data_IF_585525310623
#
_entry.id   IF_585525310623
#
_cell.length_a   1.000
_cell.length_b   1.000
_cell.length_c   1.000
_cell.angle_alpha   90.00
_cell.angle_beta   90.00
_cell.angle_gamma   90.00
#
_symmetry.space_group_name_H-M   'P 1'
#
loop_
_entity.id
_entity.type
_entity.pdbx_description
1 polymer ?
#
# COMPACT_ATOMS: atom_id res chain seq x y z
N UNK A 1 -1.04 -7.68 -50.71
CA UNK A 1 -1.01 -7.02 -49.68
C UNK A 1 -0.29 -7.32 -48.32
N UNK A 2 0.13 -6.71 -47.86
CA UNK A 2 1.41 -7.71 -46.86
C UNK A 2 0.62 -7.56 -45.75
N UNK A 3 -0.23 -8.76 -44.99
CA UNK A 3 -0.79 -8.66 -43.91
C UNK A 3 0.13 -8.13 -43.08
N UNK A 4 0.14 -6.87 -42.32
CA UNK A 4 1.01 -6.29 -41.17
C UNK A 4 0.08 -7.24 -40.15
N UNK A 5 1.34 -7.90 -39.16
CA UNK A 5 0.51 -8.66 -38.10
C UNK A 5 0.03 -7.91 -37.41
N UNK A 6 -0.74 -8.27 -36.35
CA UNK A 6 -1.57 -7.34 -35.09
C UNK A 6 -0.41 -7.83 -33.84
N UNK A 7 -0.14 -7.30 -33.37
CA UNK A 7 0.84 -7.50 -32.28
C UNK A 7 -0.34 -7.41 -31.20
N UNK A 8 -1.44 -7.45 -30.83
CA UNK A 8 -2.41 -7.19 -30.19
C UNK A 8 -2.90 -8.94 -30.23
N UNK A 9 -3.42 -9.10 -31.30
CA UNK A 9 -4.45 -9.94 -31.75
C UNK A 9 -3.53 -11.41 -31.88
N UNK A 10 -2.92 -11.34 -32.65
CA UNK A 10 -2.33 -12.83 -33.44
C UNK A 10 -1.80 -13.49 -32.41
N UNK A 11 -0.92 -12.85 -31.45
CA UNK A 11 -0.57 -13.68 -30.10
C UNK A 11 -1.42 -14.45 -29.56
N UNK A 12 -2.50 -14.32 -29.25
CA UNK A 12 -3.67 -14.97 -28.33
C UNK A 12 -4.23 -16.25 -29.28
N UNK A 13 -4.04 -17.09 -28.32
CA UNK A 13 -5.51 -18.18 -28.86
C UNK A 13 -6.57 -17.72 -28.66
N UNK A 14 -7.53 -18.56 -29.16
CA UNK A 14 -8.92 -17.97 -29.59
C UNK A 14 -9.53 -17.95 -28.58
N UNK A 15 -9.50 -18.62 -27.30
CA UNK A 15 -10.47 -17.77 -25.31
C UNK A 15 -9.42 -16.87 -24.93
N UNK A 16 -8.55 -16.73 -25.34
CA UNK A 16 -7.88 -15.50 -24.57
C UNK A 16 -7.96 -14.38 -25.95
N UNK A 17 -8.08 -14.32 -26.86
CA UNK A 17 -8.91 -13.48 -28.05
C UNK A 17 -10.31 -13.29 -28.03
N UNK A 18 -11.51 -14.08 -27.75
CA UNK A 18 -12.57 -13.79 -27.29
C UNK A 18 -12.53 -13.00 -25.61
N UNK A 19 -11.65 -12.93 -25.19
CA UNK A 19 -11.84 -12.12 -23.65
C UNK A 19 -11.15 -10.54 -24.24
N UNK A 20 -10.67 -10.59 -25.30
CA UNK A 20 -9.75 -9.21 -25.23
C UNK A 20 -10.43 -8.63 -26.22
N UNK A 21 -11.14 -8.98 -27.11
CA UNK A 21 -12.48 -8.42 -28.48
C UNK A 21 -13.97 -8.64 -27.60
N UNK A 22 -13.90 -9.35 -26.09
CA UNK A 22 -15.20 -8.39 -25.53
C UNK A 22 -15.76 -7.39 -25.91
N UNK A 23 -17.36 -7.35 -26.45
CA UNK A 23 -17.93 -5.98 -26.39
C UNK A 23 -17.85 -4.86 -24.48
N UNK A 24 -19.08 -4.46 -25.20
CA UNK A 24 -19.81 -4.01 -23.46
C UNK A 24 -20.01 -4.70 -22.33
N UNK A 25 -19.76 -4.21 -21.37
CA UNK A 25 -20.29 -4.90 -19.83
C UNK A 25 -20.05 -5.91 -19.44
N UNK A 26 -20.39 -6.29 -17.94
CA UNK A 26 -19.20 -7.20 -17.60
C UNK A 26 -18.92 -8.45 -18.05
N UNK A 27 -17.80 -8.41 -17.88
CA UNK A 27 -17.06 -9.75 -18.25
C UNK A 27 -15.97 -10.70 -16.76
N UNK A 28 -16.28 -11.79 -16.94
CA UNK A 28 -15.48 -12.70 -15.83
C UNK A 28 -14.76 -13.70 -16.63
N UNK A 29 -13.26 -13.56 -16.24
CA UNK A 29 -12.04 -14.40 -16.86
C UNK A 29 -12.37 -15.83 -15.57
N UNK A 30 -12.17 -16.98 -16.00
CA UNK A 30 -12.26 -18.24 -15.02
C UNK A 30 -10.83 -17.99 -15.42
N UNK A 31 -10.22 -18.79 -15.10
CA UNK A 31 -8.31 -19.16 -15.01
C UNK A 31 -7.44 -19.40 -14.44
N UNK A 32 -7.22 -20.57 -14.80
CA UNK A 32 -6.01 -21.66 -13.69
C UNK A 32 -4.71 -21.33 -13.50
N UNK A 33 -3.70 -21.37 -13.08
CA UNK A 33 -2.57 -21.07 -13.10
C UNK A 33 -1.80 -21.22 -14.25
N UNK A 34 -1.25 -20.35 -14.88
CA UNK A 34 0.03 -20.26 -16.28
C UNK A 34 -1.22 -20.22 -17.61
N UNK A 35 -2.65 -20.35 -17.18
CA UNK A 35 -3.44 -19.65 -18.74
C UNK A 35 -3.26 -18.61 -19.08
N UNK A 36 -2.09 -17.28 -18.56
CA UNK A 36 -2.31 -16.16 -19.23
C UNK A 36 -3.00 -14.72 -18.92
N UNK A 37 -3.60 -14.98 -17.71
CA UNK A 37 -4.65 -14.74 -17.18
C UNK A 37 -3.92 -12.65 -17.57
N UNK A 38 -2.85 -12.41 -17.04
CA UNK A 38 -2.11 -11.22 -16.65
C UNK A 38 -2.11 -10.55 -18.81
N UNK A 39 -1.83 -11.82 -19.45
CA UNK A 39 -1.58 -11.06 -20.68
C UNK A 39 -2.74 -11.10 -21.43
N UNK A 40 -4.27 -11.89 -21.15
CA UNK A 40 -5.41 -11.46 -21.49
C UNK A 40 -5.90 -9.84 -21.24
N UNK A 41 -5.35 -9.75 -19.51
CA UNK A 41 -5.90 -8.32 -19.17
C UNK A 41 -5.10 -7.14 -19.79
N UNK A 42 -3.53 -7.29 -20.19
CA UNK A 42 -2.75 -6.32 -20.80
C UNK A 42 -3.14 -6.19 -22.43
N UNK A 43 -3.38 -7.01 -23.07
CA UNK A 43 -4.33 -7.09 -24.29
C UNK A 43 -5.48 -6.62 -24.63
N UNK A 44 -6.08 -6.50 -23.53
CA UNK A 44 -7.32 -6.21 -23.99
C UNK A 44 -7.44 -4.83 -23.31
N UNK A 45 -6.63 -4.40 -22.82
CA UNK A 45 -6.66 -2.55 -22.47
C UNK A 45 -6.05 -2.02 -23.39
N UNK A 46 -4.75 -3.07 -24.36
CA UNK A 46 -4.22 -2.59 -25.52
C UNK A 46 -5.09 -2.53 -26.96
N UNK A 47 -5.85 -3.55 -26.79
CA UNK A 47 -7.56 -3.23 -27.98
C UNK A 47 -8.63 -2.47 -27.26
N UNK A 48 -8.61 -2.21 -26.48
CA UNK A 48 -9.37 -0.85 -25.69
C UNK A 48 -8.56 0.53 -26.58
N UNK A 49 -7.43 0.95 -26.64
CA UNK A 49 -6.95 1.66 -26.96
C UNK A 49 -6.96 1.77 -28.32
N UNK A 50 -6.43 1.05 -29.32
CA UNK A 50 -5.61 1.13 -30.38
C UNK A 50 -7.05 1.06 -30.62
N UNK A 51 -7.66 -0.38 -30.81
CA UNK A 51 -8.94 -0.60 -31.87
C UNK A 51 -10.03 -0.23 -31.91
N UNK A 52 -10.61 -0.08 -30.29
CA UNK A 52 -11.72 0.75 -29.79
C UNK A 52 -11.77 1.87 -29.62
N UNK A 53 -10.62 2.76 -29.97
CA UNK A 53 -10.32 4.37 -29.98
C UNK A 53 -11.03 4.86 -28.47
N UNK A 54 -11.01 3.77 -27.76
CA UNK A 54 -11.13 4.14 -25.69
C UNK A 54 -9.86 4.86 -25.32
N UNK A 55 -10.01 6.53 -24.77
CA UNK A 55 -9.11 7.29 -23.70
C UNK A 55 -7.83 6.59 -23.00
N UNK A 56 -7.11 6.52 -22.72
CA UNK A 56 -6.14 5.73 -21.61
C UNK A 56 -6.56 6.34 -20.80
N UNK A 57 -6.63 7.45 -20.23
CA UNK A 57 -7.09 7.81 -18.73
C UNK A 57 -8.77 7.79 -19.07
N UNK A 58 -9.61 6.96 -19.67
CA UNK A 58 -10.70 6.19 -18.80
C UNK A 58 -10.77 4.77 -18.35
N UNK A 59 -9.44 3.96 -18.67
CA UNK A 59 -8.83 2.89 -17.81
C UNK A 59 -8.79 3.09 -16.85
N UNK A 60 -8.96 2.22 -15.84
CA UNK A 60 -8.36 1.82 -14.48
C UNK A 60 -8.05 0.32 -14.77
N UNK A 61 -6.89 0.49 -14.47
CA UNK A 61 -6.30 -1.31 -13.85
C UNK A 61 -5.86 -1.47 -12.74
N UNK A 62 -6.17 -1.98 -11.92
CA UNK A 62 -6.00 -2.78 -10.65
C UNK A 62 -5.43 -3.87 -10.54
N UNK A 63 -4.49 -4.24 -9.37
CA UNK A 63 -4.05 -5.10 -8.76
C UNK A 63 -4.19 -5.04 -7.33
N UNK A 64 -3.48 -6.45 -6.76
CA UNK A 64 -3.10 -6.51 -5.36
C UNK A 64 -1.74 -6.24 -4.61
N UNK A 65 -1.04 -6.01 -6.04
CA UNK A 65 0.55 -5.91 -5.58
C UNK A 65 1.36 -4.82 -5.88
N UNK A 66 1.99 -4.22 -5.55
CA UNK A 66 2.69 -3.38 -6.26
C UNK A 66 3.74 -3.74 -7.53
N UNK A 67 4.02 -5.46 -7.04
CA UNK A 67 4.84 -6.54 -8.07
C UNK A 67 4.16 -6.05 -9.25
N UNK A 68 2.97 -6.75 -8.95
CA UNK A 68 1.74 -7.51 -10.22
C UNK A 68 1.73 -5.97 -11.01
N UNK A 69 1.42 -4.79 -10.44
CA UNK A 69 1.18 -3.24 -11.48
C UNK A 69 2.39 -2.96 -12.05
N UNK A 70 3.68 -3.17 -11.77
CA UNK A 70 4.90 -2.94 -12.31
C UNK A 70 5.10 -3.68 -13.32
N UNK A 71 5.33 -5.06 -13.03
CA UNK A 71 4.47 -6.22 -14.23
C UNK A 71 3.64 -5.68 -15.56
N UNK A 72 2.69 -4.90 -14.69
CA UNK A 72 1.38 -5.01 -15.85
C UNK A 72 2.17 -3.88 -16.45
N UNK A 73 2.49 -2.52 -15.99
CA UNK A 73 2.88 -1.28 -16.52
C UNK A 73 3.88 -1.76 -17.87
N UNK A 74 4.85 -2.73 -17.63
CA UNK A 74 6.04 -2.80 -18.26
C UNK A 74 5.70 -3.69 -19.10
N UNK A 75 4.37 -4.65 -19.26
CA UNK A 75 4.14 -5.41 -20.72
C UNK A 75 2.97 -4.00 -21.70
N UNK A 76 2.13 -2.96 -20.85
CA UNK A 76 1.58 -2.10 -21.41
C UNK A 76 2.30 -1.10 -22.06
N UNK A 77 3.31 -0.66 -21.65
CA UNK A 77 4.46 0.07 -22.36
C UNK A 77 4.79 -0.39 -23.68
N UNK A 78 5.14 -1.76 -23.89
CA UNK A 78 5.06 -2.23 -25.52
C UNK A 78 4.64 -2.59 -26.33
N UNK A 79 3.00 -2.79 -25.54
CA UNK A 79 1.54 -2.48 -26.61
C UNK A 79 1.30 -0.84 -27.26
N UNK A 80 0.92 -0.44 -26.46
CA UNK A 80 0.46 1.27 -26.35
C UNK A 80 1.32 1.88 -25.86
N UNK A 81 3.08 2.00 -25.75
CA UNK A 81 3.86 2.84 -26.01
C UNK A 81 3.70 4.06 -24.78
N UNK A 82 4.68 4.64 -24.34
CA UNK A 82 4.99 5.47 -23.27
C UNK A 82 3.87 6.63 -23.26
N UNK A 83 3.66 7.58 -24.16
CA UNK A 83 2.60 8.74 -24.28
C UNK A 83 1.37 7.69 -23.62
N UNK A 84 0.45 6.73 -24.44
CA UNK A 84 -0.81 6.48 -23.88
C UNK A 84 -0.57 5.90 -22.08
N UNK A 85 0.71 4.98 -22.37
CA UNK A 85 1.03 4.66 -20.95
C UNK A 85 0.39 5.92 -19.78
N UNK A 86 1.49 6.81 -19.82
CA UNK A 86 1.18 7.86 -18.75
C UNK A 86 -0.30 8.29 -18.33
N UNK A 87 -0.77 8.57 -19.54
CA UNK A 87 -2.39 8.37 -19.07
C UNK A 87 -3.04 7.68 -18.18
N UNK A 88 -2.91 6.44 -18.72
CA UNK A 88 -3.45 5.21 -17.97
C UNK A 88 -3.16 5.02 -16.38
N UNK A 89 -3.81 4.66 -15.98
CA UNK A 89 -4.19 4.02 -14.23
C UNK A 89 -4.24 2.86 -14.20
N UNK A 90 -2.95 2.26 -14.09
CA UNK A 90 -2.24 1.39 -13.48
C UNK A 90 -1.92 1.12 -11.91
N UNK A 91 -2.13 0.64 -11.33
CA UNK A 91 -2.20 0.23 -9.76
C UNK A 91 -2.05 -0.35 -8.91
N UNK A 92 -1.98 -0.55 -7.58
CA UNK A 92 -2.99 -1.31 -6.65
C UNK A 92 -4.08 -0.59 -6.18
N UNK A 93 -5.21 -1.29 -5.46
CA UNK A 93 -6.58 -0.88 -4.91
C UNK A 93 -5.83 0.16 -3.92
N UNK A 94 -4.85 0.11 -3.02
CA UNK A 94 -4.51 1.22 -1.92
C UNK A 94 -3.96 2.47 -2.81
N UNK A 95 -3.23 2.26 -3.75
CA UNK A 95 -2.68 3.55 -4.63
C UNK A 95 -3.55 4.14 -5.17
N UNK A 96 -4.66 3.59 -5.98
CA UNK A 96 -5.53 3.93 -6.60
C UNK A 96 -6.59 4.98 -5.32
N UNK A 97 -7.08 4.44 -4.48
CA UNK A 97 -7.84 5.16 -3.33
C UNK A 97 -6.90 6.25 -2.58
N UNK A 98 -5.66 5.89 -2.44
CA UNK A 98 -4.84 7.12 -1.83
C UNK A 98 -4.61 8.06 -2.77
N UNK A 99 -4.77 8.17 -4.48
CA UNK A 99 -4.71 9.12 -4.95
C UNK A 99 -5.86 9.58 -5.31
N UNK A 100 -7.00 9.26 -5.70
CA UNK A 100 -8.49 9.41 -5.50
C UNK A 100 -8.71 10.29 -3.88
N UNK A 101 -8.81 9.93 -3.04
CA UNK A 101 -8.52 10.70 -1.89
C UNK A 101 -7.43 12.04 -1.57
N UNK A 102 -6.45 11.94 -2.39
CA UNK A 102 -5.70 13.31 -2.20
C UNK A 102 -6.00 14.40 -3.32
N UNK A 103 -7.26 13.82 -3.92
CA UNK A 103 -7.58 14.85 -5.25
C UNK A 103 -9.06 15.20 -4.63
N UNK A 104 -9.38 14.48 -4.32
CA UNK A 104 -11.54 14.34 -3.76
C UNK A 104 -12.18 14.54 -2.42
N UNK A 105 -10.52 13.78 -1.52
CA UNK A 105 -11.03 13.74 -0.62
C UNK A 105 -11.90 15.13 0.55
N UNK A 106 -11.36 16.69 0.29
CA UNK A 106 -11.56 17.49 1.31
C UNK A 106 -12.90 17.55 0.75
N UNK A 107 -13.80 17.27 0.16
CA UNK A 107 -15.00 17.21 -0.25
C UNK A 107 -15.85 16.28 0.92
N UNK A 108 -15.06 15.08 1.57
CA UNK A 108 -15.48 14.61 2.72
C UNK A 108 -14.76 14.78 3.82
N UNK A 109 -14.21 16.21 3.72
CA UNK A 109 -13.49 16.30 4.77
C UNK A 109 -12.16 15.72 4.95
N UNK A 110 -11.63 15.17 4.27
CA UNK A 110 -9.96 14.39 4.26
C UNK A 110 -9.26 15.38 3.42
N UNK A 111 -8.44 15.83 4.55
CA UNK A 111 -6.84 16.65 4.07
C UNK A 111 -6.00 16.22 2.98
N UNK A 112 -6.00 16.47 2.16
CA UNK A 112 -4.79 16.22 0.71
C UNK A 112 -3.91 15.51 1.40
N UNK A 113 -3.14 16.36 3.07
CA UNK A 113 -1.74 15.81 3.17
C UNK A 113 -1.88 14.35 4.13
N UNK A 114 -2.84 14.08 4.04
CA UNK A 114 -3.25 12.68 5.17
C UNK A 114 -2.14 11.75 5.30
N UNK A 115 -1.78 11.40 6.97
CA UNK A 115 -0.77 10.08 6.82
C UNK A 115 -1.12 9.06 6.48
N UNK A 116 -0.38 7.98 5.75
CA UNK A 116 -0.70 6.24 6.06
C UNK A 116 0.18 6.29 6.56
N UNK A 117 -0.81 5.65 7.87
CA UNK A 117 0.04 4.86 9.04
C UNK A 117 0.04 3.61 8.71
N UNK A 118 1.72 3.25 8.80
CA UNK A 118 2.64 1.51 8.62
C UNK A 118 1.69 0.66 9.86
N UNK A 119 2.20 -0.68 9.95
CA UNK A 119 1.74 -1.51 11.06
C UNK A 119 2.27 -1.05 12.62
N UNK A 120 3.64 0.09 12.55
CA UNK A 120 4.20 -0.03 14.07
C UNK A 120 3.26 1.36 14.47
N UNK A 121 3.32 2.88 13.74
CA UNK A 121 1.97 3.42 13.87
C UNK A 121 0.32 3.41 14.18
N UNK A 122 -0.27 2.30 13.45
CA UNK A 122 -1.56 1.50 13.66
C UNK A 122 -1.39 1.18 15.40
N UNK A 123 -0.06 0.37 15.70
CA UNK A 123 -0.15 -0.38 17.10
C UNK A 123 0.08 0.67 18.09
N UNK A 124 0.57 1.77 17.42
CA UNK A 124 1.07 2.99 19.00
C UNK A 124 -0.34 3.39 19.21
N UNK A 125 -1.12 4.07 17.98
CA UNK A 125 -2.37 4.85 18.58
C UNK A 125 -3.33 3.40 19.36
N UNK A 126 -3.20 2.37 18.48
CA UNK A 126 -4.10 1.41 18.97
C UNK A 126 -3.93 1.14 20.56
N UNK A 127 -2.68 1.17 21.01
CA UNK A 127 -2.97 0.61 22.48
C UNK A 127 -2.91 2.13 23.40
N UNK A 128 -2.70 3.30 22.59
CA UNK A 128 -3.13 4.49 23.30
C UNK A 128 -4.85 4.31 23.50
N UNK A 129 -5.52 4.27 21.84
CA UNK A 129 -7.25 3.96 22.35
C UNK A 129 -7.37 3.19 23.29
N UNK A 130 -6.80 1.78 23.59
CA UNK A 130 -6.83 0.81 24.61
C UNK A 130 -6.54 1.39 25.80
N UNK A 131 -5.77 2.15 26.18
CA UNK A 131 -5.11 2.74 27.65
C UNK A 131 -6.70 3.82 27.63
N UNK A 132 -6.86 4.91 27.08
CA UNK A 132 -8.10 5.97 27.03
C UNK A 132 -9.47 5.24 27.73
N UNK A 133 -9.69 3.82 26.95
CA UNK A 133 -10.65 3.35 27.07
C UNK A 133 -10.93 2.18 28.44
N UNK A 134 -9.65 2.04 29.40
CA UNK A 134 -9.25 1.25 30.24
C UNK A 134 -9.30 -0.22 29.82
N UNK A 135 -9.17 -0.57 28.11
CA UNK A 135 -9.12 -2.03 27.68
C UNK A 135 -7.75 -2.32 28.45
N UNK A 136 -7.69 -3.74 29.18
CA UNK A 136 -6.61 -3.97 29.94
C UNK A 136 -5.89 -4.82 28.61
N UNK A 137 -4.53 -4.58 28.04
CA UNK A 137 -3.82 -5.31 27.50
C UNK A 137 -3.32 -6.69 27.27
N UNK A 138 -3.88 -7.02 29.02
CA UNK A 138 -3.19 -8.52 29.59
C UNK A 138 -4.64 -9.43 29.24
N UNK A 139 -5.32 -8.47 29.48
CA UNK A 139 -7.30 -9.30 28.63
C UNK A 139 -7.33 -9.19 27.61
N UNK A 140 -6.87 -8.21 26.91
CA UNK A 140 -7.51 -7.76 25.06
C UNK A 140 -6.20 -7.64 24.74
N UNK A 141 -5.54 -9.11 23.60
CA UNK A 141 -4.52 -8.53 23.08
C UNK A 141 -4.64 -7.44 22.04
N UNK A 142 -3.59 -6.08 21.90
CA UNK A 142 -3.61 -5.72 20.96
C UNK A 142 -3.95 -6.02 19.37
N UNK A 143 -3.03 -7.25 18.96
CA UNK A 143 -3.36 -7.52 17.73
C UNK A 143 -4.25 -8.55 17.89
N UNK A 144 -5.45 -9.22 18.40
CA UNK A 144 -6.84 -9.40 18.32
C UNK A 144 -7.63 -8.43 18.33
N UNK A 145 -7.56 -7.34 18.92
CA UNK A 145 -8.52 -6.17 18.74
C UNK A 145 -7.96 -5.65 17.08
N UNK A 146 -6.98 -5.53 16.33
CA UNK A 146 -6.75 -4.76 15.73
C UNK A 146 -7.59 -5.94 14.55
N UNK A 147 -7.21 -7.33 14.80
CA UNK A 147 -7.51 -7.94 13.65
C UNK A 147 -9.47 -8.11 13.43
N UNK A 148 -10.09 -7.86 14.59
CA UNK A 148 -11.52 -7.46 14.91
C UNK A 148 -11.49 -6.37 13.93
N UNK A 149 -11.15 -4.91 14.09
CA UNK A 149 -11.09 -3.92 13.25
C UNK A 149 -11.01 -4.05 11.69
N UNK A 150 -9.83 -5.00 11.38
CA UNK A 150 -9.52 -5.19 10.58
C UNK A 150 -10.41 -5.97 9.39
N UNK A 151 -11.32 -6.86 10.18
CA UNK A 151 -12.44 -7.79 9.71
C UNK A 151 -13.74 -6.45 9.30
N UNK A 152 -13.67 -5.94 10.26
CA UNK A 152 -15.01 -5.24 9.95
C UNK A 152 -15.11 -4.38 9.07
N UNK A 153 -13.86 -3.63 8.63
CA UNK A 153 -13.36 -2.44 7.76
C UNK A 153 -13.66 -3.26 6.00
N UNK A 154 -12.86 -4.79 5.96
CA UNK A 154 -13.11 -5.36 4.50
C UNK A 154 -14.70 -6.01 4.41
N UNK A 155 -15.09 -5.90 5.45
CA UNK A 155 -16.89 -5.96 5.73
C UNK A 155 -17.69 -4.84 5.37
N UNK A 156 -16.66 -3.52 5.12
CA UNK A 156 -17.34 -2.36 5.15
C UNK A 156 -18.24 -1.67 6.41
N UNK A 157 -18.10 -2.23 7.62
CA UNK A 157 -18.67 -2.01 8.88
C UNK A 157 -18.00 -0.93 9.74
N UNK A 158 -18.50 -0.13 10.32
CA UNK A 158 -18.23 0.78 11.13
C UNK A 158 -17.94 0.22 13.11
N UNK A 159 -17.63 1.02 13.43
CA UNK A 159 -17.50 0.65 15.20
C UNK A 159 -19.02 0.58 15.85
N UNK A 160 -19.98 1.68 14.97
CA UNK A 160 -21.32 1.18 15.37
C UNK A 160 -22.18 0.10 15.06
N UNK A 161 -21.76 -1.15 14.05
CA UNK A 161 -22.21 -1.98 13.06
C UNK A 161 -21.87 -2.78 14.33
N UNK A 162 -20.36 -3.09 14.53
CA UNK A 162 -19.77 -3.90 15.35
C UNK A 162 -20.51 -4.21 16.86
N UNK A 163 -20.74 -2.79 17.66
CA UNK A 163 -21.47 -2.62 18.96
C UNK A 163 -22.90 -2.96 18.58
N UNK A 164 -23.56 -2.74 17.71
CA UNK A 164 -25.14 -3.59 17.41
C UNK A 164 -25.28 -5.09 17.53
N UNK A 165 -24.37 -6.10 17.04
CA UNK A 165 -24.36 -7.46 17.12
C UNK A 165 -22.56 -7.85 17.24
N UNK A 166 -22.21 -7.45 18.62
CA UNK A 166 -21.29 -8.73 18.95
C UNK A 166 -21.37 -10.06 19.22
N UNK A 167 -20.41 -10.86 18.11
CA UNK A 167 -20.35 -12.22 18.56
C UNK A 167 -19.41 -12.46 20.06
N UNK A 168 -19.42 -11.64 21.09
CA UNK A 168 -18.36 -11.60 21.86
C UNK A 168 -17.69 -11.07 22.81
N UNK A 169 -17.23 -10.76 23.61
CA UNK A 169 -16.61 -9.89 24.65
C UNK A 169 -15.55 -9.12 23.63
N UNK A 170 -14.70 -9.74 23.07
CA UNK A 170 -13.52 -9.09 22.01
C UNK A 170 -14.26 -8.22 21.29
N UNK A 171 -15.35 -8.66 20.50
CA UNK A 171 -16.15 -7.55 19.23
C UNK A 171 -16.90 -6.88 20.42
N UNK A 172 -17.41 -6.55 21.40
CA UNK A 172 -17.68 -5.00 22.64
C UNK A 172 -16.79 -4.25 22.57
N UNK A 173 -15.67 -4.69 22.99
CA UNK A 173 -14.23 -4.19 23.66
C UNK A 173 -13.66 -3.33 22.19
N UNK A 174 -13.84 -4.45 21.07
CA UNK A 174 -12.96 -3.89 20.05
C UNK A 174 -14.13 -2.65 19.27
N UNK A 175 -15.40 -2.70 19.26
CA UNK A 175 -16.09 -1.09 19.29
C UNK A 175 -15.66 -0.25 19.58
N UNK A 176 -15.58 -0.31 21.28
CA UNK A 176 -15.48 0.97 22.00
C UNK A 176 -13.83 1.50 22.03
N UNK A 177 -12.83 0.55 21.68
CA UNK A 177 -11.74 0.94 21.41
C UNK A 177 -11.05 1.54 19.74
N UNK A 178 -12.14 0.70 18.78
CA UNK A 178 -12.02 1.24 17.63
C UNK A 178 -12.69 3.35 17.44
N UNK A 179 -13.77 3.23 18.25
CA UNK A 179 -14.44 4.50 17.93
C UNK A 179 -12.97 5.45 18.86
N UNK A 180 -12.58 5.02 20.19
CA UNK A 180 -11.54 6.05 20.45
C UNK A 180 -10.40 5.86 19.15
N UNK A 181 -10.32 4.92 18.98
CA UNK A 181 -8.90 4.79 18.07
C UNK A 181 -9.33 5.61 16.56
N UNK A 182 -10.28 5.85 15.92
CA UNK A 182 -10.72 6.47 14.57
C UNK A 182 -10.42 8.03 15.31
N UNK A 183 -11.21 8.63 16.26
CA UNK A 183 -10.90 10.19 16.91
C UNK A 183 -9.21 10.37 16.77
N UNK A 184 -8.67 9.66 16.98
CA UNK A 184 -6.96 9.66 17.68
C UNK A 184 -6.48 10.01 15.94
N UNK A 185 -6.71 8.93 15.52
CA UNK A 185 -6.02 9.04 14.01
C UNK A 185 -6.75 10.45 13.09
N UNK A 186 -7.42 10.88 13.62
CA UNK A 186 -8.26 11.74 12.57
C UNK A 186 -7.88 13.59 13.11
N UNK A 187 -7.36 13.51 14.82
CA UNK A 187 -6.84 14.58 15.25
C UNK A 187 -5.59 14.94 14.92
N UNK A 188 -4.93 13.65 15.13
CA UNK A 188 -3.46 13.68 14.72
C UNK A 188 -2.99 14.29 13.55
N UNK A 189 -4.14 14.28 12.00
CA UNK A 189 -3.30 14.55 10.86
C UNK A 189 -3.74 16.05 11.02
N UNK A 190 -3.96 16.58 11.76
CA UNK A 190 -4.44 18.47 11.56
C UNK A 190 -3.27 19.05 12.27
N UNK A 191 -2.44 18.79 13.12
CA UNK A 191 -1.05 19.50 13.61
C UNK A 191 -0.28 20.04 13.07
N UNK A 192 -0.73 21.55 12.99
CA UNK A 192 0.45 22.73 11.87
C UNK A 192 1.93 21.92 12.07
N UNK A 193 2.78 21.62 11.50
CA UNK A 193 4.49 21.66 11.46
C UNK A 193 4.52 22.72 11.95
N UNK A 194 4.95 23.29 13.30
CA UNK A 194 5.23 24.30 13.59
C UNK A 194 7.34 24.71 12.87
N UNK A 195 7.15 24.84 12.01
CA UNK A 195 8.77 25.43 11.73
C UNK A 195 9.01 26.34 12.67
N UNK A 196 10.49 25.60 13.41
CA UNK A 196 11.17 26.55 14.12
C UNK A 196 12.19 26.95 13.53
N UNK A 197 11.67 28.65 13.06
CA UNK A 197 12.55 29.43 12.43
C UNK A 197 13.69 29.59 13.90
N UNK A 198 15.13 28.84 13.45
CA UNK A 198 16.10 29.19 14.25
C UNK A 198 16.88 29.96 13.14
N UNK A 199 16.93 31.77 13.54
CA UNK A 199 17.72 32.81 13.16
C UNK A 199 18.89 32.35 14.08
N UNK A 200 19.75 31.93 13.51
CA UNK A 200 21.79 31.92 14.34
C UNK A 200 22.02 33.06 13.07
N UNK A 201 22.20 34.09 14.38
CA UNK A 201 23.60 35.36 13.98
C UNK A 201 24.57 34.49 14.04
N UNK A 202 25.38 35.40 13.16
CA UNK A 202 27.19 35.38 13.26
C UNK A 202 27.54 35.21 14.64
N UNK A 203 28.73 34.36 14.56
CA UNK A 203 30.48 34.61 15.00
C UNK A 203 31.45 34.27 14.51
N UNK A 204 32.45 35.13 14.14
CA UNK A 204 33.33 34.58 12.96
C UNK A 204 34.78 33.77 14.23
N UNK A 205 35.69 33.51 13.17
CA UNK A 205 36.61 32.50 14.13
C UNK A 205 38.15 33.11 14.83
N UNK A 206 38.62 32.26 15.62
CA UNK A 206 39.55 32.36 16.39
C UNK A 206 40.69 31.46 16.36
N UNK A 207 41.86 31.12 16.25
CA UNK A 207 42.45 29.96 16.12
C UNK A 207 43.26 29.83 16.87
N UNK A 208 43.72 28.79 17.38
CA UNK A 208 45.48 28.25 17.83
C UNK A 208 45.43 27.00 18.98
N UNK A 209 46.17 26.70 18.45
CA UNK A 209 47.25 25.72 19.33
C UNK A 209 46.95 24.16 19.31
N UNK A 210 48.45 23.38 19.21
CA UNK A 210 48.76 22.23 18.91
C UNK A 210 49.67 21.77 20.72
N UNK A 211 49.02 20.55 20.66
CA UNK A 211 50.00 19.98 21.44
C UNK A 211 49.97 18.40 21.69
N UNK A 212 50.79 17.53 21.22
CA UNK A 212 51.53 15.80 20.96
C UNK A 212 51.44 15.24 21.72
N UNK A 213 51.57 14.33 21.99
CA UNK A 213 51.62 13.16 22.81
C UNK A 213 50.81 11.38 23.11
N UNK A 214 51.39 10.07 23.12
CA UNK A 214 52.28 9.19 22.45
C UNK A 214 51.51 8.33 22.79
N UNK A 215 51.50 6.73 21.81
CA UNK A 215 51.66 5.23 22.73
C UNK A 215 50.60 5.17 22.91
N UNK A 216 50.38 3.80 21.92
CA UNK A 216 50.70 2.38 22.13
C UNK A 216 49.93 1.32 23.35
N UNK A 217 49.64 0.39 23.01
CA UNK A 217 49.63 -1.14 21.66
C UNK A 217 49.06 -2.11 21.91
N UNK A 218 48.44 -2.74 21.67
CA UNK A 218 48.17 -4.30 21.32
C UNK A 218 47.37 -5.26 22.15
N UNK A 219 46.45 -6.24 22.47
CA UNK A 219 46.96 -7.68 22.03
C UNK A 219 45.76 -8.74 22.50
N UNK A 220 45.41 -9.04 20.82
CA UNK A 220 44.80 -10.70 21.03
C UNK A 220 43.82 -11.34 21.50
N UNK A 221 42.58 -11.31 20.94
CA UNK A 221 42.42 -13.14 20.77
C UNK A 221 41.56 -13.85 21.60
N UNK A 222 41.05 -15.28 21.41
CA UNK A 222 40.53 -15.95 19.83
C UNK A 222 39.10 -16.31 20.08
N UNK A 223 38.43 -16.95 18.97
CA UNK A 223 37.45 -17.61 18.40
C UNK A 223 36.97 -18.22 19.41
N UNK A 224 35.45 -18.80 19.01
CA UNK A 224 34.80 -20.14 18.56
C UNK A 224 33.97 -20.12 17.73
N UNK A 225 33.33 -20.67 17.33
CA UNK A 225 32.25 -20.96 16.30
C UNK A 225 31.12 -21.76 16.85
N UNK A 226 29.61 -21.53 16.30
CA UNK A 226 28.80 -22.66 16.02
C UNK A 226 27.66 -22.15 14.85
N UNK A 227 27.34 -23.06 13.77
CA UNK A 227 26.19 -23.03 12.48
C UNK A 227 25.06 -23.33 13.09
N UNK A 228 23.65 -22.58 12.81
CA UNK A 228 22.70 -23.61 12.51
C UNK A 228 22.25 -22.52 11.83
N UNK A 229 21.59 -23.47 10.21
CA UNK A 229 20.41 -23.12 8.95
C UNK A 229 19.44 -22.15 9.31
N UNK A 230 19.18 -21.65 8.25
CA UNK A 230 17.72 -20.52 7.78
C UNK A 230 16.30 -21.80 8.09
N UNK A 231 15.89 -21.17 9.21
CA UNK A 231 14.34 -21.99 9.51
C UNK A 231 13.55 -20.83 8.70
N UNK A 232 13.05 -21.17 7.26
CA UNK A 232 12.28 -20.37 6.57
C UNK A 232 10.88 -20.27 7.37
N UNK A 233 10.20 -19.62 8.33
CA UNK A 233 9.06 -19.50 8.43
C UNK A 233 8.37 -18.15 8.33
N UNK A 234 7.71 -18.04 7.32
CA UNK A 234 6.85 -16.97 6.86
C UNK A 234 6.08 -16.66 7.93
N UNK A 235 6.48 -15.14 8.50
CA UNK A 235 5.70 -14.62 9.42
C UNK A 235 4.64 -13.45 8.10
N UNK A 236 3.50 -12.94 8.94
CA UNK A 236 2.59 -12.00 8.48
C UNK A 236 3.07 -10.95 7.83
N UNK A 237 2.95 -10.91 6.36
CA UNK A 237 2.99 -9.56 6.19
C UNK A 237 2.54 -8.30 6.37
N UNK A 238 2.80 -7.61 7.70
CA UNK A 238 2.41 -6.25 7.63
C UNK A 238 2.37 -5.19 6.73
N UNK A 239 0.75 -4.78 5.71
CA UNK A 239 0.34 -3.94 4.90
C UNK A 239 1.64 -2.83 4.28
#
# INVERSE_FOLDING_TARGET
MDVVADPILDPLNPEQRDAVTHGDGPLLILAGAGSGKTRVLTHRIAYLIRDLAVPASAILAVTFTNKAAKEMRERLDRLVGKERLAELTVGTFHGFCARLLRRDGPIVGIDRSFAIYDEADQRAVLRQAMGDTNASERVFAPGAIAAVISSAKNELKGPADLASNPKGQLDRIAAIVWKRYDELSTSSATTPTRRSSSSNRTIGPRSGSSTRRTRSSATTGPARRRSSGPTGRAGPMSW
#
